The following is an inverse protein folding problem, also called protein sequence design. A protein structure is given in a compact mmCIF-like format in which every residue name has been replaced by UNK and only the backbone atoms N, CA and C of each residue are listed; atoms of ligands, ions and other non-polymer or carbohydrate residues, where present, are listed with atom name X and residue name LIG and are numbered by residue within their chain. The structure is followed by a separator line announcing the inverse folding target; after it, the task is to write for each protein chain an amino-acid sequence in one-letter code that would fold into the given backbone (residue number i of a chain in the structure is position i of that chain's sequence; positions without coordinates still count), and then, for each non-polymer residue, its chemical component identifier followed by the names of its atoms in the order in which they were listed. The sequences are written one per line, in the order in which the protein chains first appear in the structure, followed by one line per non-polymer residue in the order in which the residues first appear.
data_IF_260382652764
#
_entry.id   IF_260382652764
#
_cell.length_a   1.000
_cell.length_b   1.000
_cell.length_c   1.000
_cell.angle_alpha   90.00
_cell.angle_beta   90.00
_cell.angle_gamma   90.00
#
_symmetry.space_group_name_H-M   'P 1'
#
loop_
_entity.id
_entity.type
_entity.pdbx_description
1 polymer ?
#
# COMPACT_ATOMS: atom_id res chain seq x y z
N UNK A 1 13.20 -33.63 -10.12
CA UNK A 1 12.41 -32.32 -10.47
C UNK A 1 12.55 -31.72 -11.20
N UNK A 2 11.87 -30.99 -11.95
CA UNK A 2 12.43 -30.08 -12.85
C UNK A 2 12.27 -28.47 -11.86
N UNK A 3 12.82 -27.99 -12.19
CA UNK A 3 12.82 -26.52 -11.54
C UNK A 3 12.98 -25.57 -12.73
N UNK A 4 12.62 -24.07 -12.54
CA UNK A 4 12.74 -23.08 -13.88
C UNK A 4 13.74 -22.49 -13.00
N UNK A 5 14.46 -21.75 -14.15
CA UNK A 5 15.76 -20.95 -14.43
C UNK A 5 14.95 -19.70 -13.52
N UNK A 6 16.19 -19.08 -12.80
CA UNK A 6 15.47 -17.46 -12.89
C UNK A 6 15.18 -16.86 -14.09
N UNK A 7 15.24 -17.00 -15.31
CA UNK A 7 14.83 -16.18 -16.13
C UNK A 7 13.49 -17.23 -16.49
N UNK A 8 13.56 -18.47 -16.26
CA UNK A 8 11.88 -18.58 -16.48
C UNK A 8 10.83 -18.90 -15.11
N UNK A 9 11.71 -17.80 -14.59
CA UNK A 9 10.64 -18.08 -12.84
C UNK A 9 10.11 -16.18 -13.01
N UNK A 10 10.48 -14.87 -13.82
CA UNK A 10 10.76 -13.82 -14.30
C UNK A 10 9.89 -14.27 -15.75
N UNK A 11 10.10 -15.07 -16.62
CA UNK A 11 9.05 -15.66 -17.92
C UNK A 11 8.00 -15.41 -17.37
N UNK A 12 7.79 -16.26 -16.89
CA UNK A 12 6.06 -16.91 -15.97
C UNK A 12 5.37 -16.23 -15.31
N UNK A 13 6.16 -15.32 -14.72
CA UNK A 13 5.36 -14.17 -13.93
C UNK A 13 4.62 -13.43 -15.24
N UNK A 14 5.36 -12.52 -16.03
CA UNK A 14 5.18 -12.17 -17.13
C UNK A 14 3.77 -12.80 -17.95
N UNK A 15 4.42 -14.26 -18.28
CA UNK A 15 3.16 -14.69 -19.52
C UNK A 15 1.92 -14.92 -18.15
N UNK A 16 1.98 -15.33 -17.22
CA UNK A 16 0.59 -15.10 -16.16
C UNK A 16 -0.29 -13.87 -16.37
N UNK A 17 0.93 -12.81 -16.38
CA UNK A 17 0.06 -11.38 -16.50
C UNK A 17 -1.00 -11.30 -17.75
N UNK A 18 0.20 -11.73 -18.85
CA UNK A 18 -0.75 -11.76 -19.93
C UNK A 18 -2.02 -11.91 -20.24
N UNK A 19 -1.39 -13.60 -19.60
CA UNK A 19 -2.81 -14.43 -20.13
C UNK A 19 -4.22 -13.88 -18.94
N UNK A 20 -3.82 -13.33 -17.78
CA UNK A 20 -4.86 -12.56 -16.96
C UNK A 20 -5.96 -11.91 -17.67
N UNK A 21 -4.69 -10.75 -18.06
CA UNK A 21 -5.36 -9.84 -19.56
C UNK A 21 -5.87 -10.41 -20.65
N UNK A 22 -5.34 -11.37 -20.72
CA UNK A 22 -6.10 -11.92 -22.52
C UNK A 22 -7.45 -12.80 -21.40
N UNK A 23 -7.58 -13.35 -20.88
CA UNK A 23 -8.84 -13.85 -20.25
C UNK A 23 -10.05 -12.50 -19.67
N UNK A 24 -9.44 -11.45 -19.12
CA UNK A 24 -10.17 -10.23 -18.66
C UNK A 24 -10.84 -9.59 -20.60
N UNK A 25 -9.82 -9.16 -21.51
CA UNK A 25 -10.35 -8.97 -22.55
C UNK A 25 -11.54 -10.19 -23.23
N UNK A 26 -11.32 -11.42 -23.30
CA UNK A 26 -11.98 -12.30 -23.77
C UNK A 26 -13.02 -12.35 -23.20
N UNK A 27 -13.38 -11.67 -21.86
CA UNK A 27 -14.50 -11.83 -20.95
C UNK A 27 -15.19 -11.03 -21.38
N UNK A 28 -14.55 -9.52 -21.45
CA UNK A 28 -15.28 -8.40 -21.96
C UNK A 28 -16.31 -8.02 -23.65
N UNK A 29 -15.39 -9.46 -24.19
CA UNK A 29 -16.06 -9.18 -25.65
C UNK A 29 -16.80 -10.01 -26.11
N UNK A 30 -16.84 -11.35 -25.54
CA UNK A 30 -17.44 -12.74 -25.62
C UNK A 30 -19.07 -12.73 -25.59
N UNK A 31 -19.49 -11.45 -25.26
CA UNK A 31 -21.14 -11.13 -24.42
C UNK A 31 -21.40 -12.35 -23.31
N UNK A 32 -20.36 -12.97 -22.89
CA UNK A 32 -20.77 -13.77 -21.77
C UNK A 32 -20.29 -12.70 -20.28
N UNK A 33 -21.14 -12.90 -19.33
CA UNK A 33 -21.64 -12.12 -18.17
C UNK A 33 -20.22 -12.38 -17.71
N UNK A 34 -19.50 -12.10 -16.99
CA UNK A 34 -18.29 -12.06 -16.53
C UNK A 34 -18.68 -13.10 -15.71
N UNK A 35 -17.83 -14.51 -15.70
CA UNK A 35 -18.45 -15.20 -14.84
C UNK A 35 -17.81 -15.05 -13.03
N UNK A 36 -16.80 -14.29 -13.43
CA UNK A 36 -15.79 -13.96 -11.90
C UNK A 36 -15.23 -12.40 -11.86
N UNK A 37 -15.80 -11.69 -11.11
CA UNK A 37 -15.41 -10.70 -11.04
C UNK A 37 -14.02 -10.55 -10.15
N UNK A 38 -13.29 -9.65 -10.89
CA UNK A 38 -11.65 -9.80 -10.56
C UNK A 38 -11.39 -8.29 -9.93
N UNK A 39 -10.90 -8.45 -8.83
CA UNK A 39 -10.02 -7.00 -8.56
C UNK A 39 -9.09 -6.89 -7.68
N UNK A 40 -8.28 -6.20 -7.76
CA UNK A 40 -6.94 -5.89 -7.17
C UNK A 40 -6.21 -5.04 -6.55
N UNK A 41 -6.22 -4.46 -5.24
CA UNK A 41 -5.88 -3.56 -4.86
C UNK A 41 -4.56 -3.43 -3.79
N UNK A 42 -3.53 -2.58 -3.71
CA UNK A 42 -2.40 -2.95 -3.67
C UNK A 42 -2.10 -1.41 -2.63
N UNK A 43 -1.94 -1.62 -0.79
CA UNK A 43 -2.19 -0.21 -0.69
C UNK A 43 -1.01 -0.04 0.51
N UNK A 44 -0.53 0.81 1.55
CA UNK A 44 0.15 1.07 2.19
C UNK A 44 -0.89 0.48 3.61
N UNK A 45 -0.07 0.54 4.93
CA UNK A 45 -1.09 -0.34 5.94
C UNK A 45 -2.01 0.97 6.40
N UNK A 46 -3.03 1.29 5.51
CA UNK A 46 -4.39 1.95 5.92
C UNK A 46 -5.82 1.61 6.32
N UNK A 47 -5.95 1.95 7.25
CA UNK A 47 -7.69 0.86 7.91
C UNK A 47 -8.36 1.53 7.03
N UNK A 48 -8.84 2.59 6.57
CA UNK A 48 -9.81 3.23 5.54
C UNK A 48 -9.60 2.73 3.84
N UNK A 49 -8.28 1.60 3.59
CA UNK A 49 -8.36 1.40 2.66
C UNK A 49 -9.17 -0.16 2.74
N UNK A 50 -8.68 -0.47 3.78
CA UNK A 50 -9.65 -2.17 4.27
C UNK A 50 -11.04 -1.67 4.37
N UNK A 51 -11.44 -1.16 5.38
CA UNK A 51 -12.93 -0.83 5.41
C UNK A 51 -13.51 -0.20 4.04
N UNK A 52 -13.01 0.79 2.92
CA UNK A 52 -13.66 0.98 1.86
C UNK A 52 -13.71 -0.36 0.56
N UNK A 53 -12.26 -1.38 1.27
CA UNK A 53 -12.28 -2.42 -0.10
C UNK A 53 -13.48 -3.39 1.07
N UNK A 54 -13.96 -3.61 1.97
CA UNK A 54 -14.60 -4.40 2.63
C UNK A 54 -16.32 -4.07 2.41
N UNK A 55 -16.29 -2.56 2.22
CA UNK A 55 -17.48 -1.81 1.81
C UNK A 55 -18.35 -2.08 -0.04
N UNK A 56 -16.99 -2.16 -0.80
CA UNK A 56 -16.28 -2.99 -2.37
C UNK A 56 -17.64 -4.23 -2.30
N UNK A 57 -16.80 -4.99 -1.39
CA UNK A 57 -17.62 -6.66 -1.32
C UNK A 57 -18.98 -6.61 -1.40
N UNK A 58 -19.27 -5.69 -0.34
CA UNK A 58 -20.24 -6.10 0.45
C UNK A 58 -21.54 -5.50 -0.33
N UNK A 59 -21.18 -4.41 -2.00
CA UNK A 59 -21.69 -3.89 -2.50
C UNK A 59 -21.89 -4.27 -3.63
N UNK A 60 -21.02 -5.48 -3.59
CA UNK A 60 -20.80 -6.09 -4.97
C UNK A 60 -22.30 -7.20 -5.49
N UNK A 61 -23.09 -7.52 -6.59
CA UNK A 61 -23.69 -8.20 -6.90
C UNK A 61 -23.67 -9.30 -7.69
N UNK A 62 -22.44 -9.90 -8.12
CA UNK A 62 -21.38 -10.44 -8.91
C UNK A 62 -21.83 -12.04 -7.71
N UNK A 63 -22.36 -13.04 -8.31
CA UNK A 63 -22.44 -14.38 -7.56
C UNK A 63 -20.92 -15.40 -7.31
N UNK A 64 -20.07 -14.37 -8.33
CA UNK A 64 -18.76 -15.54 -8.30
C UNK A 64 -17.77 -14.09 -8.51
N UNK A 65 -16.95 -14.01 -7.48
CA UNK A 65 -15.88 -12.61 -7.73
C UNK A 65 -14.44 -13.56 -6.79
N UNK A 66 -13.32 -12.95 -7.55
CA UNK A 66 -12.10 -12.69 -6.88
C UNK A 66 -11.38 -11.25 -6.70
N UNK A 67 -11.36 -11.06 -4.99
CA UNK A 67 -11.20 -9.71 -4.76
C UNK A 67 -9.88 -9.80 -4.01
N UNK A 68 -8.49 -9.19 -3.87
CA UNK A 68 -7.31 -9.52 -3.60
C UNK A 68 -6.91 -7.78 -2.74
N UNK A 69 -6.44 -7.77 -1.49
CA UNK A 69 -6.44 -6.52 -1.02
C UNK A 69 -4.69 -6.62 -0.39
N UNK A 70 -3.36 -6.19 -0.70
CA UNK A 70 -2.13 -6.35 -0.21
C UNK A 70 -1.64 -5.22 0.36
N UNK A 71 -1.25 -5.46 1.97
CA UNK A 71 -1.00 -4.22 2.96
C UNK A 71 0.41 -4.42 2.47
N UNK A 72 1.31 -3.29 1.66
CA UNK A 72 2.79 -3.46 1.88
C UNK A 72 3.37 -2.18 0.93
N UNK A 73 4.50 -2.26 1.43
CA UNK A 73 5.63 -0.78 1.04
C UNK A 73 5.05 -0.02 -0.31
N UNK A 74 5.63 1.33 0.26
CA UNK A 74 5.31 1.72 -1.27
C UNK A 74 5.90 1.59 -2.43
N UNK A 75 7.21 1.16 -2.43
CA UNK A 75 7.99 1.18 -3.98
C UNK A 75 7.32 -0.12 -4.05
N UNK A 76 6.46 -1.07 -3.87
CA UNK A 76 6.10 -2.88 -4.28
C UNK A 76 4.91 -2.20 -4.45
N UNK A 77 3.74 -1.28 -3.80
CA UNK A 77 3.12 -0.96 -4.32
C UNK A 77 3.02 -0.38 -5.61
N UNK A 78 4.09 0.71 -6.46
CA UNK A 78 4.36 1.12 -7.27
C UNK A 78 4.83 0.02 -8.55
N UNK A 79 5.76 -0.92 -8.10
CA UNK A 79 5.80 -1.94 -8.87
C UNK A 79 4.64 -2.96 -9.08
N UNK A 80 3.96 -2.56 -8.05
CA UNK A 80 2.25 -3.95 -8.40
C UNK A 80 1.38 -3.32 -9.12
N UNK A 81 1.36 -1.93 -9.46
CA UNK A 81 0.50 -1.28 -10.47
C UNK A 81 1.27 -1.25 -11.30
N UNK A 82 2.44 -0.84 -11.64
CA UNK A 82 3.01 -0.63 -13.02
C UNK A 82 3.04 -2.13 -13.90
N UNK A 83 2.98 -3.64 -13.24
CA UNK A 83 3.21 -4.48 -13.62
C UNK A 83 1.71 -5.56 -13.66
N UNK A 84 0.45 -4.57 -13.00
CA UNK A 84 -0.40 -5.00 -13.60
C UNK A 84 -0.68 -6.25 -12.34
N UNK A 85 -0.39 -6.43 -11.56
CA UNK A 85 -0.56 -6.92 -10.36
C UNK A 85 -1.12 -6.63 -9.24
N UNK A 86 -1.43 -5.75 -9.49
CA UNK A 86 -3.24 -4.53 -9.11
C UNK A 86 -3.38 -3.64 -10.16
N UNK A 87 -5.00 -3.65 -9.77
CA UNK A 87 -5.68 -2.25 -11.17
C UNK A 87 -5.54 -0.91 -9.97
N UNK A 88 -5.02 -0.92 -8.86
CA UNK A 88 -5.18 0.27 -7.88
C UNK A 88 -4.23 0.07 -6.92
N UNK A 89 -3.39 1.66 -6.65
CA UNK A 89 -2.34 1.25 -5.85
C UNK A 89 -3.27 2.45 -4.91
N UNK A 90 -3.05 2.51 -3.12
CA UNK A 90 -3.54 3.48 -2.44
C UNK A 90 -1.77 3.84 -2.05
N UNK A 91 -1.41 5.18 -1.64
CA UNK A 91 0.31 5.66 -1.45
C UNK A 91 -0.40 6.96 -0.75
N UNK A 92 0.84 7.58 0.24
CA UNK A 92 0.77 8.71 0.88
C UNK A 92 1.55 9.70 -0.13
N UNK A 93 1.04 10.89 -0.20
CA UNK A 93 2.10 11.57 -0.50
C UNK A 93 1.86 13.06 0.06
N UNK A 94 2.80 13.57 0.47
CA UNK A 94 3.24 15.09 1.16
C UNK A 94 3.87 15.85 0.19
N UNK A 95 4.40 17.07 0.98
CA UNK A 95 5.28 18.18 0.28
C UNK A 95 6.66 17.42 0.61
N UNK A 96 7.25 16.51 1.29
CA UNK A 96 8.28 16.22 1.30
C UNK A 96 8.54 14.86 0.24
N UNK A 97 7.67 14.25 -0.20
CA UNK A 97 8.03 13.26 -1.11
C UNK A 97 7.21 12.87 -2.62
N UNK A 98 6.29 13.59 -2.96
CA UNK A 98 5.62 14.33 -3.88
C UNK A 98 6.45 14.45 -4.95
N UNK A 99 7.52 14.85 -4.99
CA UNK A 99 8.47 15.11 -6.60
C UNK A 99 9.35 13.64 -6.75
N UNK A 100 9.55 13.16 -5.57
CA UNK A 100 9.89 11.69 -5.70
C UNK A 100 9.69 10.88 -6.64
N UNK A 101 8.32 10.34 -5.61
CA UNK A 101 7.81 9.09 -6.05
C UNK A 101 6.71 9.86 -7.45
N UNK A 102 5.89 11.41 -7.40
CA UNK A 102 5.77 11.77 -8.97
C UNK A 102 6.86 11.72 -10.08
N UNK A 103 8.41 11.55 -10.03
CA UNK A 103 9.08 11.47 -10.92
C UNK A 103 8.90 9.51 -10.90
N UNK A 104 8.88 8.74 -10.10
CA UNK A 104 9.08 6.88 -10.28
C UNK A 104 7.30 6.72 -10.58
N UNK A 105 6.69 7.72 -10.81
CA UNK A 105 4.78 7.24 -11.42
C UNK A 105 5.18 7.78 -12.89
N UNK A 106 5.57 8.88 -13.30
CA UNK A 106 5.92 9.16 -14.36
C UNK A 106 6.87 8.35 -15.23
N UNK A 107 8.30 7.64 -14.58
CA UNK A 107 8.50 6.97 -15.12
C UNK A 107 8.46 5.58 -15.20
N UNK A 108 7.47 5.25 -14.77
CA UNK A 108 6.56 4.06 -14.75
C UNK A 108 4.89 3.83 -15.83
N UNK A 109 4.66 4.98 -16.01
CA UNK A 109 3.52 5.42 -16.86
C UNK A 109 2.42 5.16 -15.55
N UNK A 110 2.32 5.80 -14.75
CA UNK A 110 1.01 5.51 -13.80
C UNK A 110 0.85 6.84 -13.55
N UNK A 111 -0.61 7.30 -13.13
CA UNK A 111 -1.38 8.70 -12.79
C UNK A 111 -1.50 8.52 -11.49
N UNK A 112 -1.70 9.65 -10.71
CA UNK A 112 -2.20 9.91 -9.26
C UNK A 112 -2.71 10.90 -9.62
N UNK A 113 -4.21 10.40 -8.77
CA UNK A 113 -5.62 10.63 -8.15
C UNK A 113 -5.81 10.71 -7.02
N UNK A 114 -5.73 12.25 -6.36
CA UNK A 114 -6.11 12.28 -5.02
C UNK A 114 -7.32 12.19 -4.77
N UNK A 115 -7.07 11.11 -2.94
CA UNK A 115 -8.79 11.10 -2.88
C UNK A 115 -9.06 12.05 -2.00
N UNK A 116 -8.14 12.34 -0.74
CA UNK A 116 -8.71 13.42 0.33
C UNK A 116 -7.08 13.45 0.66
N UNK A 117 -7.43 14.55 1.46
CA UNK A 117 -5.98 15.13 2.48
C UNK A 117 -6.50 15.05 4.02
N UNK A 118 -5.26 14.72 4.71
CA UNK A 118 -6.22 14.88 6.26
C UNK A 118 -5.04 15.51 6.90
N UNK A 119 -4.51 16.37 8.24
CA UNK A 119 -3.90 16.48 9.05
C UNK A 119 -3.17 15.38 9.91
N UNK A 120 -1.77 15.51 9.72
CA UNK A 120 -1.27 14.40 10.42
C UNK A 120 -1.82 14.39 12.39
N UNK A 121 -2.16 13.25 12.71
CA UNK A 121 -2.11 13.06 14.06
C UNK A 121 -1.07 12.01 14.52
N UNK A 122 -1.53 12.15 16.00
CA UNK A 122 0.01 10.77 16.55
C UNK A 122 -1.14 9.65 16.96
N UNK A 123 -0.19 8.57 16.91
CA UNK A 123 -1.57 7.60 17.42
C UNK A 123 -0.29 6.86 18.26
N UNK A 124 -1.26 7.03 19.39
CA UNK A 124 -0.42 6.46 20.61
C UNK A 124 -1.68 5.76 21.45
N UNK A 125 -0.81 4.49 22.47
CA UNK A 125 -1.61 4.10 23.62
C UNK A 125 -2.35 5.26 24.11
N UNK A 126 -3.78 4.19 24.66
CA UNK A 126 -4.64 4.80 25.94
C UNK A 126 -3.68 5.43 27.13
N UNK A 127 -3.12 3.91 27.67
CA UNK A 127 -2.25 4.18 28.86
C UNK A 127 -0.80 5.22 28.69
N UNK A 128 -0.34 5.77 27.67
CA UNK A 128 0.49 6.77 27.17
C UNK A 128 0.21 8.01 28.12
N UNK A 129 0.85 8.30 28.56
CA UNK A 129 1.25 9.73 29.23
C UNK A 129 0.38 10.73 28.64
N UNK A 130 0.68 10.94 27.04
CA UNK A 130 0.29 11.69 26.62
C UNK A 130 -1.15 11.64 26.07
N UNK A 131 -2.03 10.61 26.28
CA UNK A 131 -3.04 10.48 25.48
C UNK A 131 -4.02 11.22 26.17
N UNK A 132 -3.89 12.16 27.42
CA UNK A 132 -5.14 13.14 27.86
C UNK A 132 -4.57 14.69 27.33
N UNK A 133 -3.59 14.74 26.20
CA UNK A 133 -3.35 16.23 26.04
C UNK A 133 -4.27 16.61 24.86
N UNK A 134 -4.44 17.90 24.49
CA UNK A 134 -5.62 17.67 23.33
C UNK A 134 -4.85 18.11 22.06
N UNK A 135 -3.17 18.85 22.78
CA UNK A 135 -2.28 19.12 21.52
C UNK A 135 -0.78 18.44 21.63
N UNK A 136 0.10 17.78 21.15
CA UNK A 136 1.06 16.74 21.55
C UNK A 136 1.79 17.58 20.45
N UNK A 137 3.11 18.41 21.17
CA UNK A 137 4.19 18.38 20.48
C UNK A 137 5.86 17.94 19.72
N UNK A 138 6.36 18.21 18.98
CA UNK A 138 7.02 17.07 18.38
C UNK A 138 8.20 16.98 19.75
N UNK A 139 8.25 17.87 20.45
CA UNK A 139 9.11 17.72 22.28
C UNK A 139 8.75 16.74 22.99
N UNK A 140 7.16 16.98 22.48
CA UNK A 140 6.85 15.91 24.09
C UNK A 140 7.01 14.32 23.36
N UNK A 141 7.06 14.34 22.24
CA UNK A 141 7.48 13.09 21.44
C UNK A 141 9.07 12.36 21.80
N UNK A 142 9.98 12.95 21.95
CA UNK A 142 10.88 12.43 21.80
C UNK A 142 11.38 11.62 22.89
N UNK A 143 10.77 11.63 23.71
CA UNK A 143 11.03 10.62 25.28
C UNK A 143 10.73 9.36 25.21
N UNK A 144 9.84 8.90 24.19
CA UNK A 144 9.05 7.76 23.53
C UNK A 144 9.93 7.18 22.09
N UNK A 145 9.68 5.80 22.19
CA UNK A 145 10.22 4.93 20.68
C UNK A 145 9.14 5.70 19.69
N UNK A 146 9.89 5.77 18.39
CA UNK A 146 8.68 5.48 17.60
C UNK A 146 8.90 4.65 16.43
N UNK A 147 7.52 4.74 15.95
CA UNK A 147 7.22 2.90 15.24
C UNK A 147 6.87 3.53 13.92
N UNK A 148 7.44 3.04 13.22
CA UNK A 148 7.12 3.39 11.52
C UNK A 148 7.44 1.93 11.17
N UNK A 149 6.59 1.89 9.42
CA UNK A 149 6.77 0.72 8.70
C UNK A 149 7.95 0.81 8.25
N UNK A 150 8.75 -0.79 8.05
CA UNK A 150 9.95 -0.84 7.29
C UNK A 150 10.02 -0.72 5.79
N UNK A 151 10.08 -0.01 5.21
CA UNK A 151 10.53 0.26 4.11
C UNK A 151 11.24 -0.17 2.99
N UNK A 152 12.11 -2.01 3.71
CA UNK A 152 13.30 -2.52 2.61
C UNK A 152 14.28 -1.80 2.98
N UNK A 153 15.49 -2.47 2.43
CA UNK A 153 16.65 -2.11 2.53
C UNK A 153 17.54 -0.89 1.27
N UNK A 154 16.41 -1.22 0.56
CA UNK A 154 16.69 0.10 -0.68
C UNK A 154 15.33 0.74 0.02
N UNK A 155 15.06 0.76 1.53
CA UNK A 155 14.48 2.24 1.55
C UNK A 155 14.70 3.32 2.02
N UNK A 156 14.24 4.14 0.99
CA UNK A 156 14.45 6.42 1.15
C UNK A 156 13.59 6.65 2.10
N UNK A 157 13.46 6.98 2.80
CA UNK A 157 13.06 8.34 3.47
C UNK A 157 11.72 8.76 2.68
N UNK A 158 11.98 8.99 1.65
CA UNK A 158 10.60 9.34 0.58
C UNK A 158 9.69 8.41 0.45
N UNK A 159 9.79 7.11 0.39
CA UNK A 159 8.97 6.05 0.14
C UNK A 159 7.76 5.87 2.41
N UNK A 160 8.39 6.43 2.97
CA UNK A 160 7.80 6.16 4.26
C UNK A 160 5.95 6.75 4.15
N UNK A 161 5.27 5.72 4.97
CA UNK A 161 3.95 6.31 4.94
C UNK A 161 3.77 7.03 6.15
N UNK A 162 4.70 6.99 7.11
CA UNK A 162 4.68 8.36 7.93
C UNK A 162 4.97 9.63 7.44
N UNK A 163 5.02 10.38 8.33
CA UNK A 163 5.29 11.92 8.03
C UNK A 163 6.79 11.51 8.80
N UNK A 164 7.86 12.19 7.55
CA UNK A 164 9.07 11.59 8.01
C UNK A 164 9.70 13.54 9.04
N UNK A 165 10.48 12.64 10.04
CA UNK A 165 10.61 13.71 10.97
C UNK A 165 12.18 14.22 10.70
N UNK A 166 12.42 15.30 10.36
CA UNK A 166 13.66 15.78 10.26
C UNK A 166 14.57 15.81 11.59
N UNK A 167 14.10 15.54 12.78
CA UNK A 167 14.71 14.92 13.80
C UNK A 167 14.71 13.99 14.21
N UNK A 168 15.87 13.00 14.44
CA UNK A 168 15.95 11.32 14.68
C UNK A 168 15.46 11.07 15.52
N UNK A 169 14.58 10.04 16.29
CA UNK A 169 14.39 9.47 17.09
C UNK A 169 15.53 9.05 17.75
N UNK A 170 16.35 9.08 18.60
CA UNK A 170 16.98 7.45 19.44
C UNK A 170 16.81 6.54 19.54
N UNK A 171 14.87 6.23 19.64
CA UNK A 171 14.17 4.72 19.67
C UNK A 171 13.32 4.69 18.78
N UNK A 172 13.87 3.55 17.83
CA UNK A 172 12.59 3.41 16.83
C UNK A 172 12.82 1.83 16.43
N UNK A 173 11.31 1.81 16.47
CA UNK A 173 10.86 0.05 16.17
C UNK A 173 10.31 -0.08 14.77
N UNK A 174 10.75 -0.97 13.91
CA UNK A 174 10.38 -0.98 12.67
C UNK A 174 9.07 -2.12 12.80
N UNK A 175 8.36 -1.86 12.04
CA UNK A 175 7.34 -2.97 11.93
C UNK A 175 6.78 -3.20 10.39
N UNK A 176 6.45 -4.22 10.10
CA UNK A 176 6.13 -5.08 8.90
C UNK A 176 5.08 -5.37 8.33
N UNK A 177 3.98 -4.92 9.70
CA UNK A 177 2.53 -5.51 9.48
C UNK A 177 1.97 -4.48 10.61
N UNK A 178 0.28 -4.44 10.29
CA UNK A 178 -0.71 -3.77 11.02
C UNK A 178 -1.40 -4.36 12.25
N UNK A 179 -0.72 -5.60 12.51
CA UNK A 179 -1.24 -6.22 13.54
C UNK A 179 0.02 -6.92 14.67
N UNK A 180 1.00 -5.95 14.14
CA UNK A 180 1.84 -5.76 15.08
C UNK A 180 2.28 -4.51 15.78
N UNK A 181 1.72 -3.13 15.31
CA UNK A 181 1.92 -2.25 15.62
C UNK A 181 0.68 -2.04 16.57
N UNK A 182 -0.49 -2.26 16.53
CA UNK A 182 -1.47 -2.30 17.14
C UNK A 182 -1.63 -2.91 18.48
N UNK A 183 -0.07 -3.58 18.90
CA UNK A 183 0.05 -4.38 20.05
C UNK A 183 1.35 -3.60 20.82
N UNK A 184 1.15 -2.22 20.64
CA UNK A 184 2.65 -1.15 21.48
C UNK A 184 1.41 -0.76 21.49
#
# INVERSE_FOLDING_TARGET
GIALTVDGAEFRTYARQVLDQASLLEERYKNAKPRKQLCSVSTQHYMFAVEAFVEMIESTKSDEYEFTIRETRTKDIINQVANMLSEIGIIYLSDFNKDVIGKLLREKHLEFHPLFRAPLHVFISRDNPLAGKKKVTMDDLKPFPFIQYEQGEEGSFFFAEEAVWPEYSPKQINVTDRATILNF
#
